data_IF_521220054906
#
_entry.id   IF_521220054906
#
_cell.length_a   1.000
_cell.length_b   1.000
_cell.length_c   1.000
_cell.angle_alpha   90.00
_cell.angle_beta   90.00
_cell.angle_gamma   90.00
#
_symmetry.space_group_name_H-M   'P 1'
#
loop_
_entity.id
_entity.type
_entity.pdbx_description
1 polymer ?
#
# COMPACT_ATOMS: atom_id res chain seq x y z
N UNK A 1 -6.52 -8.15 19.69
CA UNK A 1 -5.72 -7.42 20.84
C UNK A 1 -4.74 -6.42 19.52
N UNK A 2 -5.39 -5.25 19.35
CA UNK A 2 -4.39 -3.96 18.61
C UNK A 2 -3.26 -3.45 19.37
N UNK A 3 -2.27 -3.92 18.49
CA UNK A 3 -0.31 -3.91 19.13
C UNK A 3 -0.19 -2.23 18.51
N UNK A 4 -0.13 -1.64 17.70
CA UNK A 4 0.18 -0.42 17.52
C UNK A 4 -1.40 0.48 16.62
N UNK A 5 -1.08 1.69 17.39
CA UNK A 5 -1.95 2.92 17.26
C UNK A 5 -1.04 4.18 16.49
N UNK A 6 -1.15 5.09 15.87
CA UNK A 6 -0.04 6.76 15.54
C UNK A 6 -0.83 6.90 14.63
N UNK A 7 -0.44 8.39 14.46
CA UNK A 7 -0.92 9.56 13.76
C UNK A 7 0.11 9.45 12.58
N UNK A 8 0.19 9.68 11.27
CA UNK A 8 1.17 10.43 10.65
C UNK A 8 0.79 11.78 9.77
N UNK A 9 1.76 12.24 9.90
CA UNK A 9 1.40 13.55 9.17
C UNK A 9 2.61 14.24 8.80
N UNK A 10 2.73 13.97 7.00
CA UNK A 10 3.96 14.02 6.10
C UNK A 10 3.62 15.94 5.04
N UNK A 11 5.07 16.11 5.51
CA UNK A 11 4.81 17.47 4.56
C UNK A 11 4.99 17.29 3.01
N UNK A 12 5.02 17.99 2.31
CA UNK A 12 4.92 18.22 0.80
C UNK A 12 6.10 17.24 0.44
N UNK A 13 6.33 16.83 -0.49
CA UNK A 13 7.24 15.42 -0.80
C UNK A 13 7.77 14.63 -0.03
N UNK A 14 7.23 14.47 0.93
CA UNK A 14 7.24 13.21 2.05
C UNK A 14 7.45 11.65 1.47
N UNK A 15 7.40 11.05 1.60
CA UNK A 15 7.33 9.62 0.86
C UNK A 15 7.39 8.31 2.48
N UNK A 16 6.94 7.42 2.37
CA UNK A 16 7.16 6.22 2.98
C UNK A 16 7.37 5.00 2.43
N UNK A 17 8.85 4.57 2.77
CA UNK A 17 9.57 3.58 1.88
C UNK A 17 8.49 2.06 2.10
N UNK A 18 8.49 1.36 1.08
CA UNK A 18 7.92 -0.08 1.25
C UNK A 18 8.66 -0.58 2.56
N UNK A 19 7.23 -1.11 3.10
CA UNK A 19 7.66 -2.01 4.40
C UNK A 19 6.45 -2.73 4.87
N UNK A 20 6.77 -4.23 5.57
CA UNK A 20 5.59 -4.55 6.20
C UNK A 20 5.91 -4.42 7.65
N UNK A 21 4.42 -5.08 8.61
CA UNK A 21 4.52 -4.83 9.41
C UNK A 21 4.52 -6.18 10.50
N UNK A 22 6.17 -6.56 10.66
CA UNK A 22 6.32 -7.87 11.18
C UNK A 22 5.59 -7.96 12.82
N UNK A 23 5.84 -9.41 12.69
CA UNK A 23 4.13 -9.89 13.95
C UNK A 23 3.14 -9.52 14.22
N UNK A 24 2.48 -9.16 13.36
CA UNK A 24 1.31 -8.80 13.14
C UNK A 24 0.51 -9.55 11.91
N UNK A 25 -1.16 -9.45 12.13
CA UNK A 25 -2.08 -10.61 11.32
C UNK A 25 -2.43 -9.29 10.32
N UNK A 26 -3.03 -8.54 10.80
CA UNK A 26 -3.76 -7.46 10.34
C UNK A 26 -3.21 -5.61 10.12
N UNK A 27 -2.76 -5.11 9.06
CA UNK A 27 -2.76 -3.81 9.69
C UNK A 27 -3.90 -2.64 8.93
N UNK A 28 -3.94 -1.45 9.10
CA UNK A 28 -4.84 -0.68 8.28
C UNK A 28 -4.41 0.90 8.94
N UNK A 29 -4.65 1.30 7.59
CA UNK A 29 -4.81 3.17 7.51
C UNK A 29 -5.62 3.85 7.55
N UNK A 30 -6.18 4.63 8.24
CA UNK A 30 -7.40 5.74 8.01
C UNK A 30 -7.28 6.92 7.44
N UNK A 31 -7.46 7.97 6.23
CA UNK A 31 -6.93 8.76 6.13
C UNK A 31 -7.94 10.01 6.45
N UNK A 32 -7.29 10.72 7.39
CA UNK A 32 -8.45 11.82 7.84
C UNK A 32 -8.45 13.10 6.23
N UNK A 33 -7.22 12.97 6.28
CA UNK A 33 -6.82 14.22 5.01
C UNK A 33 -5.82 13.52 4.14
N UNK A 34 -6.40 14.02 3.41
CA UNK A 34 -5.34 14.01 1.92
C UNK A 34 -4.87 14.90 1.40
N UNK A 35 -3.65 15.02 0.87
CA UNK A 35 -3.22 15.96 0.06
C UNK A 35 -3.54 15.97 -1.27
N UNK A 36 -3.12 16.95 -2.32
CA UNK A 36 -3.31 17.18 -3.47
C UNK A 36 -1.88 16.47 -4.18
N UNK A 37 -2.31 15.15 -5.27
CA UNK A 37 -1.44 14.06 -5.47
C UNK A 37 -0.32 13.13 -4.73
N UNK A 38 -1.37 13.23 -2.94
CA UNK A 38 -1.19 12.20 -2.12
C UNK A 38 -1.89 11.34 -1.56
N UNK A 39 -3.11 11.37 -2.63
CA UNK A 39 -4.48 10.23 -2.78
C UNK A 39 -4.19 8.72 -3.02
N UNK A 40 -3.17 8.38 -3.13
CA UNK A 40 -2.72 6.72 -3.54
C UNK A 40 -2.02 6.09 -2.27
N UNK A 41 -2.28 4.77 -2.57
CA UNK A 41 -1.71 3.58 -1.28
C UNK A 41 -0.96 2.50 -2.13
N UNK A 42 0.14 2.24 -2.66
CA UNK A 42 0.24 1.27 -2.89
C UNK A 42 0.87 -0.27 -3.26
N UNK A 43 0.23 -1.45 -3.04
CA UNK A 43 0.31 -2.62 -2.73
C UNK A 43 1.23 -2.99 -3.51
N UNK A 44 2.09 -4.22 -3.31
CA UNK A 44 3.45 -4.82 -3.96
C UNK A 44 2.98 -5.98 -3.58
N UNK A 45 3.12 -7.11 -4.84
CA UNK A 45 3.10 -8.76 -4.90
C UNK A 45 4.15 -8.98 -3.63
N UNK A 46 3.53 -9.85 -2.75
CA UNK A 46 4.76 -10.06 -1.32
C UNK A 46 5.96 -11.51 -1.96
N UNK A 47 5.19 -12.19 -3.42
CA UNK A 47 5.99 -13.45 -3.49
C UNK A 47 7.02 -12.97 -4.39
N UNK A 48 8.12 -13.16 -3.78
CA UNK A 48 9.54 -13.02 -4.33
C UNK A 48 10.09 -13.94 -5.49
N UNK A 49 9.00 -14.73 -6.04
CA UNK A 49 9.19 -15.29 -7.13
C UNK A 49 9.58 -14.94 -8.26
N UNK A 50 8.31 -13.38 -8.04
CA UNK A 50 7.77 -12.90 -9.25
C UNK A 50 8.47 -12.07 -10.25
N UNK A 51 10.15 -12.11 -9.41
CA UNK A 51 10.80 -11.14 -10.25
C UNK A 51 11.90 -12.37 -10.79
N UNK A 52 12.12 -13.79 -10.99
CA UNK A 52 12.34 -14.33 -11.14
C UNK A 52 11.61 -14.71 -12.77
N UNK A 53 11.01 -15.15 -13.39
CA UNK A 53 10.79 -15.42 -14.56
C UNK A 53 9.06 -14.08 -14.58
N UNK A 54 9.61 -13.28 -15.39
CA UNK A 54 8.21 -12.64 -16.08
C UNK A 54 8.58 -12.56 -17.45
N UNK A 55 7.23 -13.45 -17.75
CA UNK A 55 6.64 -13.44 -19.30
C UNK A 55 6.62 -11.81 -19.72
N UNK A 56 6.84 -11.95 -20.68
CA UNK A 56 6.94 -10.74 -21.78
C UNK A 56 5.06 -10.30 -22.08
N UNK A 57 4.59 -9.81 -21.42
CA UNK A 57 3.01 -8.89 -21.40
C UNK A 57 2.58 -7.76 -22.61
N UNK A 58 1.52 -8.07 -23.16
CA UNK A 58 1.27 -7.02 -24.46
C UNK A 58 0.53 -5.72 -23.38
N UNK A 59 0.03 -5.83 -22.15
CA UNK A 59 -0.87 -5.23 -21.54
C UNK A 59 -0.56 -5.78 -19.39
N UNK A 60 -1.04 -4.48 -18.84
CA UNK A 60 -0.64 -5.16 -17.45
C UNK A 60 -2.32 -5.04 -17.15
N UNK A 61 -3.03 -5.75 -16.62
CA UNK A 61 -4.17 -6.18 -16.07
C UNK A 61 -4.19 -6.55 -14.34
N UNK A 62 -5.34 -6.48 -14.03
CA UNK A 62 -5.22 -6.58 -12.57
C UNK A 62 -4.60 -8.09 -11.67
N UNK A 63 -5.00 -8.88 -13.06
CA UNK A 63 -5.01 -10.22 -12.36
C UNK A 63 -3.10 -10.94 -13.16
N UNK A 64 -2.51 -9.79 -13.77
CA UNK A 64 -0.73 -9.92 -13.87
C UNK A 64 -0.22 -8.47 -13.34
N UNK A 65 -0.42 -7.50 -12.68
CA UNK A 65 0.46 -6.67 -12.14
C UNK A 65 0.93 -7.18 -10.81
N UNK A 66 2.45 -6.50 -10.51
CA UNK A 66 2.77 -6.90 -9.35
C UNK A 66 2.45 -5.53 -8.27
N UNK A 67 1.65 -4.64 -8.69
CA UNK A 67 1.40 -3.94 -7.33
C UNK A 67 -0.07 -3.43 -7.92
N UNK A 68 -0.70 -2.94 -6.83
CA UNK A 68 -1.88 -2.61 -6.81
C UNK A 68 -2.09 -1.08 -6.46
N UNK A 69 -2.33 0.00 -7.23
CA UNK A 69 -2.46 1.36 -6.43
C UNK A 69 -4.07 1.64 -6.16
N UNK A 70 -4.59 1.86 -4.79
CA UNK A 70 -5.73 2.03 -4.51
C UNK A 70 -5.82 3.90 -4.50
N UNK A 71 -6.91 4.65 -5.29
CA UNK A 71 -6.88 5.93 -4.69
C UNK A 71 -7.83 5.89 -3.58
N UNK A 72 -7.37 7.53 -2.62
CA UNK A 72 -7.87 7.35 -1.35
C UNK A 72 -8.46 9.09 -1.36
N UNK A 73 -9.67 8.75 -0.43
CA UNK A 73 -10.18 10.01 -0.06
C UNK A 73 -10.06 10.19 1.35
N UNK A 74 -10.27 11.37 2.05
CA UNK A 74 -10.53 11.80 3.02
C UNK A 74 -11.61 10.73 3.56
N UNK A 75 -11.56 9.96 5.06
CA UNK A 75 -12.34 9.28 5.46
C UNK A 75 -12.36 7.89 4.78
N UNK A 76 -11.21 7.60 3.94
CA UNK A 76 -11.20 5.93 3.56
C UNK A 76 -10.36 4.99 4.71
N UNK A 77 -10.58 4.34 5.12
CA UNK A 77 -10.28 2.82 6.00
C UNK A 77 -9.40 2.08 4.86
N UNK A 78 -8.41 1.34 5.20
CA UNK A 78 -8.13 0.07 4.84
C UNK A 78 -7.88 -0.34 5.66
N UNK A 79 -7.73 -2.19 5.51
CA UNK A 79 -7.54 -2.74 5.96
C UNK A 79 -6.78 -4.20 5.39
N UNK A 80 -5.54 -5.12 5.90
CA UNK A 80 -4.91 -5.56 4.60
C UNK A 80 -3.97 -6.81 5.78
N UNK A 81 -3.20 -7.28 5.00
CA UNK A 81 -2.44 -8.36 5.85
C UNK A 81 -1.35 -7.64 6.03
N UNK A 82 -0.75 -7.57 7.28
CA UNK A 82 0.56 -7.49 7.43
C UNK A 82 2.03 -7.39 6.86
#
# INVERSE_FOLDING_TARGET
MMTGLWANMNAPGAIHKMHNHPNNLLSGVYYLQTGKGADTINFHDPRPQRDVIKPPVTELTADNTDQVVVTINDGTLLVFPS
#
